data_IF_177208143095
#
_entry.id   IF_177208143095
#
_cell.length_a   1.000
_cell.length_b   1.000
_cell.length_c   1.000
_cell.angle_alpha   90.00
_cell.angle_beta   90.00
_cell.angle_gamma   90.00
#
_symmetry.space_group_name_H-M   'P 1'
#
loop_
_entity.id
_entity.type
_entity.pdbx_description
1 polymer ?
#
# COMPACT_ATOMS: atom_id res chain seq x y z
N UNK A 1 -35.32 4.65 -32.16
CA UNK A 1 -34.45 4.50 -31.23
C UNK A 1 -33.97 3.82 -30.13
N UNK A 2 -32.44 3.28 -30.78
CA UNK A 2 -31.80 2.30 -29.32
C UNK A 2 -31.81 2.74 -27.98
N UNK A 3 -32.74 1.76 -27.40
CA UNK A 3 -32.91 1.48 -25.87
C UNK A 3 -30.91 1.47 -25.36
N UNK A 4 -30.94 2.26 -24.74
CA UNK A 4 -29.39 1.83 -24.39
C UNK A 4 -30.37 0.96 -22.83
N UNK A 5 -30.30 -0.35 -22.41
CA UNK A 5 -30.66 -0.97 -21.09
C UNK A 5 -29.25 -1.51 -20.29
N UNK A 6 -28.93 -0.25 -19.66
CA UNK A 6 -28.26 -0.36 -18.62
C UNK A 6 -28.65 -1.45 -17.59
N UNK A 7 -27.82 -2.25 -17.57
CA UNK A 7 -28.04 -3.81 -16.15
C UNK A 7 -26.41 -3.87 -15.11
N UNK A 8 -27.07 -3.75 -14.30
CA UNK A 8 -26.26 -3.69 -12.71
C UNK A 8 -25.32 -5.23 -13.03
N UNK A 9 -25.84 -6.03 -13.50
CA UNK A 9 -24.99 -7.63 -13.78
C UNK A 9 -23.48 -7.63 -14.40
N UNK A 10 -22.73 -8.01 -13.63
CA UNK A 10 -21.18 -7.98 -14.04
C UNK A 10 -21.13 -8.50 -15.22
N UNK A 11 -20.82 -8.70 -16.47
CA UNK A 11 -20.58 -9.29 -17.54
C UNK A 11 -20.34 -10.47 -17.33
N UNK A 12 -18.72 -10.92 -16.42
CA UNK A 12 -18.76 -11.79 -16.04
C UNK A 12 -19.08 -12.64 -14.58
N UNK A 13 -20.18 -13.51 -14.45
CA UNK A 13 -20.73 -14.04 -13.21
C UNK A 13 -19.33 -14.29 -12.36
N UNK A 14 -19.48 -13.92 -11.21
CA UNK A 14 -18.59 -14.60 -10.02
C UNK A 14 -19.16 -15.74 -9.19
N UNK A 15 -18.84 -16.69 -8.81
CA UNK A 15 -18.61 -17.77 -7.86
C UNK A 15 -17.85 -17.43 -6.40
N UNK A 16 -18.59 -16.75 -5.19
CA UNK A 16 -18.40 -17.17 -3.90
C UNK A 16 -18.16 -18.20 -3.35
N UNK A 17 -16.58 -19.02 -3.18
CA UNK A 17 -17.07 -20.46 -2.48
C UNK A 17 -16.37 -20.31 -1.03
N UNK A 18 -16.82 -20.87 -0.23
CA UNK A 18 -16.34 -20.96 1.20
C UNK A 18 -15.48 -22.52 1.37
N UNK A 19 -14.13 -22.20 1.55
CA UNK A 19 -13.44 -23.48 1.99
C UNK A 19 -13.04 -23.61 3.49
N UNK A 20 -13.63 -24.69 3.90
CA UNK A 20 -13.40 -24.61 6.23
C UNK A 20 -12.29 -25.82 5.73
N UNK A 21 -11.54 -25.44 6.66
CA UNK A 21 -10.61 -26.43 6.58
C UNK A 21 -10.79 -27.25 8.19
N UNK A 22 -11.11 -26.45 8.90
CA UNK A 22 -11.28 -26.82 10.61
C UNK A 22 -12.70 -28.37 10.48
N UNK A 23 -13.54 -27.51 9.63
CA UNK A 23 -14.73 -28.70 9.57
C UNK A 23 -14.35 -29.48 8.24
N UNK A 24 -13.54 -31.03 8.73
CA UNK A 24 -13.57 -32.02 8.04
C UNK A 24 -14.02 -32.69 6.82
N UNK A 25 -15.79 -32.25 7.01
CA UNK A 25 -16.55 -32.87 6.49
C UNK A 25 -17.69 -32.32 6.06
N UNK A 26 -17.44 -31.05 5.46
CA UNK A 26 -18.61 -29.87 4.87
C UNK A 26 -17.51 -28.77 3.78
N UNK A 27 -17.21 -29.10 2.93
CA UNK A 27 -17.55 -27.98 1.78
C UNK A 27 -18.36 -26.90 1.93
N UNK A 28 -18.28 -25.74 1.94
CA UNK A 28 -19.30 -24.30 1.91
C UNK A 28 -19.35 -23.77 0.63
N UNK A 29 -20.04 -24.40 -0.26
CA UNK A 29 -20.42 -23.03 -1.85
C UNK A 29 -21.54 -22.21 -1.37
N UNK A 30 -21.27 -20.83 -1.40
CA UNK A 30 -22.81 -20.49 -2.11
C UNK A 30 -23.05 -20.12 -3.08
N UNK A 31 -23.97 -21.02 -4.37
CA UNK A 31 -24.34 -20.92 -5.22
C UNK A 31 -26.28 -20.18 -4.81
N UNK A 32 -25.92 -18.98 -4.66
CA UNK A 32 -27.28 -18.31 -3.87
C UNK A 32 -27.33 -18.16 -2.78
N UNK A 33 -28.30 -17.86 -1.97
CA UNK A 33 -29.02 -17.77 -0.46
C UNK A 33 -28.38 -19.43 0.72
N UNK A 34 -28.26 -20.24 -0.29
CA UNK A 34 -28.54 -21.58 0.06
C UNK A 34 -26.87 -22.38 0.73
N UNK A 35 -26.42 -22.95 1.22
CA UNK A 35 -25.41 -23.48 2.00
C UNK A 35 -24.91 -25.22 1.07
N UNK A 36 -24.87 -25.30 0.33
CA UNK A 36 -24.55 -26.79 -0.70
C UNK A 36 -23.39 -27.13 0.07
N UNK A 37 -23.21 -28.42 0.19
CA UNK A 37 -21.72 -28.91 0.22
C UNK A 37 -21.10 -29.83 -1.22
N UNK A 38 -19.89 -28.93 -1.83
CA UNK A 38 -20.02 -29.36 -2.58
C UNK A 38 -19.18 -30.62 -2.91
N UNK A 39 -17.95 -31.37 -1.89
CA UNK A 39 -17.44 -32.12 -1.70
C UNK A 39 -17.64 -32.79 0.00
N UNK A 40 -17.97 -34.23 -0.29
CA UNK A 40 -18.07 -34.45 1.34
C UNK A 40 -17.24 -35.57 1.59
N UNK A 41 -16.23 -35.55 2.60
CA UNK A 41 -15.16 -36.43 2.59
C UNK A 41 -14.20 -36.28 2.26
N UNK A 42 -13.29 -35.69 1.39
CA UNK A 42 -12.36 -35.91 0.45
C UNK A 42 -11.25 -35.91 1.57
N UNK A 43 -10.48 -37.05 0.75
CA UNK A 43 -9.00 -37.38 1.07
C UNK A 43 -8.09 -35.86 0.97
N UNK A 44 -8.45 -35.30 0.40
CA UNK A 44 -7.94 -33.62 0.03
C UNK A 44 -7.88 -32.82 1.24
N UNK A 45 -9.19 -33.01 2.02
CA UNK A 45 -9.24 -32.14 2.90
C UNK A 45 -8.91 -32.64 4.15
N UNK A 46 -8.39 -34.16 4.52
CA UNK A 46 -7.76 -34.34 5.30
C UNK A 46 -6.24 -34.22 5.31
N UNK A 47 -5.72 -33.74 3.94
CA UNK A 47 -3.92 -33.38 3.68
C UNK A 47 -3.88 -31.67 3.65
N UNK A 48 -4.74 -31.36 3.92
CA UNK A 48 -4.65 -29.37 4.11
C UNK A 48 -3.81 -29.59 5.18
N UNK A 49 -2.80 -28.48 5.00
CA UNK A 49 -1.71 -28.09 6.23
C UNK A 49 -2.48 -27.49 7.15
N UNK A 50 -1.64 -26.89 7.99
CA UNK A 50 -2.21 -26.52 9.59
C UNK A 50 -2.04 -24.95 9.42
N UNK A 51 -0.78 -24.34 8.64
CA UNK A 51 -0.70 -22.84 8.80
C UNK A 51 -1.51 -22.30 7.56
N UNK A 52 -1.97 -21.05 7.93
CA UNK A 52 -2.48 -20.00 6.94
C UNK A 52 -2.01 -19.97 5.71
N UNK A 53 -0.44 -19.76 5.28
CA UNK A 53 0.31 -19.65 3.89
C UNK A 53 0.13 -21.12 3.40
N UNK A 54 0.63 -22.30 4.03
CA UNK A 54 0.59 -23.41 3.63
C UNK A 54 -1.10 -24.30 2.99
N UNK A 55 -2.04 -23.63 3.80
CA UNK A 55 -2.98 -23.66 3.45
C UNK A 55 -4.00 -23.71 1.92
N UNK A 56 -3.49 -21.77 2.11
CA UNK A 56 -3.47 -21.08 0.98
C UNK A 56 -2.96 -22.00 -0.02
N UNK A 57 -1.82 -21.89 -0.36
CA UNK A 57 -1.05 -22.39 -1.25
C UNK A 57 -1.39 -24.16 -1.58
N UNK A 58 -2.14 -25.06 -0.53
CA UNK A 58 -2.36 -26.07 -1.19
C UNK A 58 -3.65 -25.99 -2.13
N UNK A 59 -4.99 -25.19 -1.20
CA UNK A 59 -6.17 -25.00 -2.09
C UNK A 59 -5.84 -24.42 -3.70
N UNK A 60 -5.02 -23.47 -3.35
CA UNK A 60 -4.47 -22.68 -4.72
C UNK A 60 -3.91 -23.95 -5.93
N UNK A 61 -2.96 -24.68 -5.08
CA UNK A 61 -2.69 -25.55 -6.07
C UNK A 61 -3.87 -26.54 -6.95
N UNK A 62 -4.70 -27.18 -6.18
CA UNK A 62 -5.47 -28.27 -6.12
C UNK A 62 -6.91 -27.86 -7.26
N UNK A 63 -7.57 -26.42 -6.64
CA UNK A 63 -8.16 -25.76 -7.24
C UNK A 63 -7.69 -24.95 -8.20
N UNK A 64 -6.97 -24.30 -8.75
CA UNK A 64 -6.56 -23.02 -9.33
C UNK A 64 -5.43 -24.04 -10.21
N UNK A 65 -5.71 -25.00 -10.37
CA UNK A 65 -4.61 -25.88 -11.76
C UNK A 65 -4.77 -25.59 -12.95
N UNK A 66 -3.96 -25.03 -13.66
CA UNK A 66 -4.11 -24.50 -15.32
C UNK A 66 -5.05 -23.54 -15.67
N UNK A 67 -5.14 -22.82 -14.56
CA UNK A 67 -5.97 -21.40 -14.46
C UNK A 67 -5.05 -20.51 -13.89
N UNK A 68 -5.66 -18.98 -14.33
CA UNK A 68 -4.65 -17.84 -14.19
C UNK A 68 -5.50 -18.24 -12.20
N UNK A 69 -4.35 -17.45 -11.20
CA UNK A 69 -4.82 -17.16 -10.27
C UNK A 69 -4.25 -16.22 -9.71
N UNK A 70 -5.08 -15.89 -8.40
CA UNK A 70 -4.31 -14.56 -7.32
C UNK A 70 -4.71 -15.03 -6.43
N UNK A 71 -3.31 -14.46 -5.17
CA UNK A 71 -3.44 -15.25 -4.13
C UNK A 71 -3.08 -13.93 -2.86
N UNK A 72 -4.05 -13.30 -2.44
CA UNK A 72 -3.80 -12.36 -1.70
C UNK A 72 -3.25 -13.05 -0.16
N UNK A 73 -1.72 -11.83 -0.07
CA UNK A 73 -1.49 -11.74 1.40
C UNK A 73 -1.27 -10.18 1.69
N UNK A 74 -1.56 -10.48 3.31
CA UNK A 74 -1.93 -9.77 4.25
C UNK A 74 -0.05 -8.21 4.41
N UNK A 75 0.74 -8.38 3.46
CA UNK A 75 2.07 -7.67 3.65
C UNK A 75 3.26 -8.91 2.81
N UNK A 76 4.34 -7.90 1.88
CA UNK A 76 5.41 -8.29 1.04
C UNK A 76 5.82 -9.59 1.74
N UNK A 77 6.32 -9.83 3.25
CA UNK A 77 7.29 -10.78 3.35
C UNK A 77 5.88 -12.21 3.05
N UNK A 78 5.03 -11.92 3.41
CA UNK A 78 4.25 -12.80 3.55
C UNK A 78 3.47 -13.22 2.27
N UNK A 79 3.60 -12.05 1.59
CA UNK A 79 3.42 -12.69 -0.18
C UNK A 79 4.36 -13.67 -1.26
N UNK A 80 5.64 -13.48 -0.10
CA UNK A 80 6.86 -14.11 -0.67
C UNK A 80 6.66 -15.49 -0.07
N UNK A 81 6.78 -15.56 1.03
CA UNK A 81 6.46 -16.31 1.53
C UNK A 81 4.90 -17.69 0.72
N UNK A 82 4.21 -16.82 0.61
CA UNK A 82 3.20 -17.28 0.36
C UNK A 82 3.61 -18.54 -1.05
N UNK A 83 4.30 -17.61 -1.55
CA UNK A 83 4.78 -17.84 -3.19
C UNK A 83 5.96 -18.73 -3.19
N UNK A 84 6.77 -19.34 -2.25
CA UNK A 84 7.61 -20.40 -1.99
C UNK A 84 6.62 -21.58 -1.30
N UNK A 85 5.66 -21.08 -0.50
CA UNK A 85 5.00 -22.36 0.13
C UNK A 85 4.24 -23.22 -1.71
N UNK A 86 3.80 -22.05 -2.20
CA UNK A 86 3.29 -22.88 -3.40
C UNK A 86 4.30 -23.30 -4.58
N UNK A 87 5.36 -22.87 -4.37
CA UNK A 87 6.67 -23.22 -5.41
C UNK A 87 6.71 -24.54 -4.87
N UNK A 88 6.46 -25.21 -3.55
CA UNK A 88 6.81 -26.69 -3.09
C UNK A 88 5.58 -27.81 -3.81
N UNK A 89 4.48 -27.37 -4.14
CA UNK A 89 3.53 -27.79 -5.11
C UNK A 89 3.76 -28.01 -6.80
N UNK A 90 4.29 -27.40 -7.18
CA UNK A 90 4.08 -27.32 -8.49
C UNK A 90 5.88 -27.29 -9.11
N UNK A 91 5.70 -27.99 -10.47
CA UNK A 91 6.60 -28.45 -11.28
C UNK A 91 7.87 -27.06 -11.77
N UNK A 92 8.99 -27.41 -12.50
CA UNK A 92 9.61 -26.64 -13.07
C UNK A 92 8.56 -26.16 -14.29
N UNK A 93 9.13 -24.97 -15.24
CA UNK A 93 8.43 -24.72 -16.27
C UNK A 93 9.68 -24.09 -17.03
N UNK A 94 9.47 -23.85 -18.41
CA UNK A 94 10.74 -23.54 -19.42
C UNK A 94 10.07 -22.79 -20.17
N UNK A 95 10.46 -21.78 -20.05
CA UNK A 95 10.34 -21.06 -21.56
C UNK A 95 10.87 -19.91 -21.60
N UNK A 96 11.42 -19.11 -22.83
CA UNK A 96 12.28 -17.88 -23.01
C UNK A 96 11.92 -16.44 -22.11
N UNK A 97 10.92 -16.14 -22.02
CA UNK A 97 10.63 -15.04 -21.43
C UNK A 97 10.64 -15.33 -19.83
N UNK A 98 10.74 -16.42 -19.16
CA UNK A 98 10.60 -16.49 -17.78
C UNK A 98 12.54 -16.53 -18.09
N UNK A 99 13.16 -17.16 -18.78
CA UNK A 99 14.32 -17.57 -18.59
C UNK A 99 15.13 -16.00 -18.92
N UNK A 100 14.57 -15.24 -19.21
CA UNK A 100 14.87 -14.02 -20.03
C UNK A 100 15.17 -12.86 -18.87
N UNK A 101 13.45 -13.29 -17.93
CA UNK A 101 13.34 -12.25 -17.09
C UNK A 101 13.85 -12.77 -15.99
N UNK A 102 14.83 -13.96 -15.72
CA UNK A 102 15.19 -14.60 -14.74
C UNK A 102 16.76 -13.70 -14.81
N UNK A 103 17.41 -13.77 -15.75
CA UNK A 103 18.79 -13.22 -16.20
C UNK A 103 18.58 -12.15 -15.62
N UNK A 104 17.92 -11.24 -16.36
CA UNK A 104 17.21 -9.89 -15.97
C UNK A 104 17.80 -9.39 -14.32
N UNK A 105 16.65 -9.97 -13.35
CA UNK A 105 16.73 -10.29 -12.48
C UNK A 105 18.30 -10.32 -11.79
N UNK A 106 18.70 -11.37 -12.00
CA UNK A 106 20.09 -11.90 -11.49
C UNK A 106 21.16 -10.73 -12.07
N UNK A 107 20.68 -10.16 -13.00
CA UNK A 107 22.22 -8.72 -13.29
C UNK A 107 21.89 -7.79 -12.95
N UNK A 108 20.54 -7.20 -12.32
CA UNK A 108 20.20 -5.95 -12.20
C UNK A 108 19.90 -6.08 -10.68
N UNK A 109 19.44 -6.95 -9.88
CA UNK A 109 18.53 -6.39 -8.81
C UNK A 109 19.63 -7.65 -7.76
N UNK A 110 19.81 -8.80 -7.88
CA UNK A 110 20.36 -9.88 -7.12
C UNK A 110 20.29 -11.49 -7.49
N UNK A 111 21.21 -12.43 -7.29
CA UNK A 111 21.16 -13.74 -8.17
C UNK A 111 20.41 -14.32 -7.42
N UNK A 112 20.29 -14.04 -5.85
CA UNK A 112 19.64 -14.72 -4.59
C UNK A 112 17.98 -14.17 -4.43
N UNK A 113 17.25 -12.96 -5.44
CA UNK A 113 16.71 -12.90 -5.73
C UNK A 113 15.53 -14.04 -5.31
N UNK A 114 14.27 -14.12 -4.46
CA UNK A 114 13.11 -15.32 -4.40
C UNK A 114 12.50 -15.12 -6.07
N UNK A 115 12.19 -14.04 -6.51
CA UNK A 115 11.15 -14.03 -7.49
C UNK A 115 11.85 -15.10 -8.67
N UNK A 116 13.53 -15.10 -8.54
CA UNK A 116 14.17 -16.06 -9.97
C UNK A 116 13.66 -17.47 -9.64
N UNK A 117 13.49 -17.90 -8.16
CA UNK A 117 12.97 -19.07 -7.72
C UNK A 117 11.43 -19.62 -8.21
N UNK A 118 11.06 -18.47 -8.05
CA UNK A 118 9.54 -18.86 -8.18
C UNK A 118 8.56 -18.57 -9.99
N UNK A 119 9.83 -17.92 -10.56
CA UNK A 119 9.13 -17.49 -12.25
C UNK A 119 9.47 -19.03 -12.69
N UNK A 120 10.57 -19.68 -12.39
CA UNK A 120 11.30 -21.36 -12.60
C UNK A 120 9.71 -21.96 -12.48
N UNK A 121 8.80 -22.17 -11.43
CA UNK A 121 7.95 -22.49 -11.24
C UNK A 121 6.27 -21.77 -11.65
N UNK A 122 6.57 -20.96 -12.42
CA UNK A 122 5.13 -20.61 -12.87
C UNK A 122 4.33 -19.84 -11.79
N UNK A 123 5.26 -19.23 -10.77
CA UNK A 123 4.91 -18.56 -10.04
C UNK A 123 5.50 -17.04 -10.32
N UNK A 124 4.74 -16.05 -9.51
CA UNK A 124 5.52 -14.21 -9.03
C UNK A 124 4.87 -13.90 -8.33
N UNK A 125 5.26 -12.61 -7.54
CA UNK A 125 4.78 -12.15 -6.45
C UNK A 125 4.89 -10.43 -6.70
N UNK A 126 3.80 -9.83 -6.39
CA UNK A 126 3.55 -8.25 -6.32
C UNK A 126 3.20 -7.45 -5.14
N UNK A 127 4.10 -6.84 -5.02
CA UNK A 127 3.91 -5.68 -3.87
C UNK A 127 4.43 -4.15 -4.20
N UNK A 128 3.69 -3.68 -3.23
CA UNK A 128 4.31 -2.00 -3.35
C UNK A 128 5.79 -1.79 -3.43
N UNK A 129 6.54 -2.29 -2.18
CA UNK A 129 8.01 -1.84 -2.53
C UNK A 129 8.51 -3.10 -3.05
N UNK A 130 8.84 -3.11 -4.43
CA UNK A 130 9.49 -3.75 -5.18
C UNK A 130 9.78 -2.73 -6.76
N UNK A 131 11.04 -2.81 -6.86
CA UNK A 131 11.35 -1.66 -8.40
C UNK A 131 10.54 -1.47 -9.58
N UNK A 132 10.24 -0.84 -9.55
CA UNK A 132 8.84 -0.82 -11.30
C UNK A 132 9.18 -1.26 -11.97
N UNK A 133 10.28 -1.67 -12.46
CA UNK A 133 10.44 -2.65 -13.64
C UNK A 133 10.33 -4.07 -13.97
N UNK A 134 10.06 -4.44 -12.38
CA UNK A 134 9.90 -5.72 -11.91
C UNK A 134 8.43 -5.98 -11.99
N UNK A 135 7.76 -4.55 -11.51
CA UNK A 135 6.55 -4.78 -11.33
C UNK A 135 5.41 -4.77 -12.69
N UNK A 136 6.09 -4.06 -13.63
CA UNK A 136 5.61 -3.88 -15.32
C UNK A 136 6.33 -5.04 -15.85
N UNK A 137 7.14 -5.67 -15.54
CA UNK A 137 7.44 -7.59 -16.45
C UNK A 137 6.57 -7.98 -15.48
N UNK A 138 6.21 -8.36 -14.52
CA UNK A 138 5.66 -9.17 -13.65
C UNK A 138 4.11 -9.52 -14.27
N UNK A 139 3.32 -8.21 -14.23
CA UNK A 139 2.35 -7.48 -14.89
C UNK A 139 1.82 -8.47 -16.50
N UNK A 140 2.97 -8.04 -17.40
CA UNK A 140 2.98 -8.58 -18.69
C UNK A 140 3.07 -9.84 -18.91
N UNK A 141 3.94 -10.80 -18.00
CA UNK A 141 3.80 -12.07 -17.76
C UNK A 141 2.91 -13.01 -17.16
N UNK A 142 2.27 -12.38 -16.16
CA UNK A 142 0.72 -12.79 -16.04
C UNK A 142 -0.48 -12.52 -16.72
N UNK A 143 -0.51 -11.40 -17.60
CA UNK A 143 -1.45 -10.93 -18.53
C UNK A 143 -1.41 -12.15 -19.65
N UNK A 144 -0.06 -11.94 -20.28
CA UNK A 144 0.23 -13.26 -21.33
C UNK A 144 0.02 -14.86 -20.79
N UNK A 145 -1.29 -15.56 -21.50
CA UNK A 145 -1.42 -16.66 -21.47
C UNK A 145 -1.03 -17.69 -22.08
N UNK A 146 0.29 -17.41 -23.26
CA UNK A 146 0.77 -18.35 -24.03
C UNK A 146 2.08 -18.28 -22.80
N UNK A 147 2.58 -17.57 -21.57
CA UNK A 147 3.48 -17.62 -20.90
C UNK A 147 3.07 -18.50 -19.62
N UNK A 148 3.63 -19.48 -19.22
CA UNK A 148 2.89 -20.54 -17.96
C UNK A 148 3.69 -19.35 -16.69
N UNK A 149 3.03 -18.43 -16.39
CA UNK A 149 2.58 -18.01 -15.18
C UNK A 149 1.51 -18.03 -14.37
N UNK A 150 1.02 -18.80 -13.87
CA UNK A 150 -0.24 -19.13 -13.61
C UNK A 150 -0.90 -18.48 -12.02
N UNK A 151 -0.07 -18.59 -11.80
CA UNK A 151 0.26 -17.87 -9.47
C UNK A 151 0.45 -16.73 -9.80
N UNK A 152 -0.09 -15.52 -9.18
CA UNK A 152 -0.21 -14.22 -9.07
C UNK A 152 0.17 -14.14 -7.32
N UNK A 153 0.94 -14.18 -6.36
CA UNK A 153 0.83 -13.96 -5.21
C UNK A 153 0.83 -12.02 -5.00
N UNK A 154 -0.28 -11.24 -4.16
CA UNK A 154 -0.24 -10.12 -4.00
C UNK A 154 -0.89 -9.61 -2.76
N UNK A 155 -0.23 -8.25 -2.39
CA UNK A 155 -0.56 -7.33 -1.67
C UNK A 155 -2.11 -6.80 -2.37
N UNK A 156 -2.55 -5.83 -1.08
CA UNK A 156 -3.97 -4.94 -1.76
C UNK A 156 -2.95 -3.95 -2.38
N UNK A 157 -2.28 -3.41 -2.41
CA UNK A 157 -1.06 -2.34 -3.21
C UNK A 157 -2.28 -3.20 -5.13
N UNK A 158 -1.97 -4.02 -5.30
CA UNK A 158 -2.21 -4.96 -6.48
C UNK A 158 -4.13 -4.00 -6.87
N UNK A 159 -4.74 -3.92 -5.67
CA UNK A 159 -6.31 -3.19 -5.92
C UNK A 159 -6.39 -1.80 -6.31
N UNK A 160 -4.86 -0.89 -6.13
CA UNK A 160 -5.08 0.09 -6.13
C UNK A 160 -4.42 0.94 -7.35
N UNK A 161 -4.87 0.65 -8.93
CA UNK A 161 -4.39 0.83 -10.38
C UNK A 161 -4.09 -0.24 -11.54
N UNK A 162 -4.16 -1.42 -11.22
CA UNK A 162 -4.12 -2.38 -12.33
C UNK A 162 -4.76 -2.84 -12.31
N UNK A 163 -5.38 -3.80 -14.09
CA UNK A 163 -5.97 -4.20 -14.90
C UNK A 163 -5.72 -5.48 -14.86
N UNK A 164 -5.42 -6.30 -13.46
CA UNK A 164 -5.42 -8.04 -13.82
C UNK A 164 -6.48 -8.61 -13.86
N UNK A 165 -6.95 -8.63 -14.17
CA UNK A 165 -8.21 -9.94 -14.01
C UNK A 165 -7.71 -11.57 -14.05
N UNK A 166 -8.03 -12.25 -12.93
CA UNK A 166 -7.41 -14.03 -13.14
C UNK A 166 -9.14 -14.72 -12.84
N UNK A 167 -8.71 -16.00 -13.04
CA UNK A 167 -9.71 -16.95 -13.13
C UNK A 167 -10.25 -17.58 -12.04
N UNK A 168 -9.61 -17.10 -10.92
CA UNK A 168 -9.52 -17.39 -9.68
C UNK A 168 -9.24 -16.55 -8.69
N UNK A 169 -9.60 -16.01 -7.45
CA UNK A 169 -9.07 -15.26 -6.55
C UNK A 169 -8.72 -16.21 -5.33
N UNK A 170 -7.92 -16.30 -4.63
CA UNK A 170 -8.09 -16.92 -3.42
C UNK A 170 -7.91 -16.22 -2.20
N UNK A 171 -8.34 -15.85 -1.12
CA UNK A 171 -8.73 -15.59 0.18
C UNK A 171 -8.37 -15.64 1.42
N UNK A 172 -7.58 -15.47 2.42
CA UNK A 172 -7.81 -16.13 3.69
C UNK A 172 -6.91 -15.01 4.71
N UNK A 173 -8.24 -14.79 5.46
CA UNK A 173 -7.92 -13.89 6.49
C UNK A 173 -7.55 -12.54 6.14
N UNK A 174 -7.98 -11.90 5.22
CA UNK A 174 -7.63 -10.68 4.46
C UNK A 174 -7.64 -9.26 5.73
N UNK A 175 -6.46 -9.18 5.75
CA UNK A 175 -6.44 -7.47 6.62
C UNK A 175 -5.88 -6.71 5.65
N UNK A 176 -5.83 -5.47 5.82
CA UNK A 176 -5.09 -4.00 5.04
C UNK A 176 -4.17 -3.93 6.09
N UNK A 177 -2.97 -4.50 5.55
CA UNK A 177 -1.46 -3.96 6.42
C UNK A 177 -1.54 -5.04 7.72
N UNK A 178 -0.87 -4.51 8.47
CA UNK A 178 -0.81 -5.13 9.75
C UNK A 178 -2.00 -5.10 10.64
N UNK A 179 -2.64 -5.71 10.94
CA UNK A 179 -4.14 -5.37 11.99
C UNK A 179 -5.54 -4.82 11.87
N UNK A 180 -5.18 -4.28 10.90
CA UNK A 180 -6.38 -3.59 10.01
C UNK A 180 -7.30 -4.49 9.33
N UNK A 181 -8.41 -4.66 9.53
CA UNK A 181 -9.60 -5.62 9.00
C UNK A 181 -9.82 -5.06 8.04
N UNK A 182 -9.54 -6.06 6.36
CA UNK A 182 -10.02 -5.57 5.19
C UNK A 182 -11.59 -5.15 5.37
N UNK A 183 -12.03 -3.99 4.50
CA UNK A 183 -12.95 -3.69 4.49
C UNK A 183 -13.90 -3.86 3.16
N UNK A 184 -15.52 -3.92 3.37
CA UNK A 184 -15.98 -4.34 2.01
C UNK A 184 -15.82 -3.89 0.90
N UNK A 185 -15.56 -2.99 0.95
CA UNK A 185 -15.04 -1.95 -0.47
C UNK A 185 -13.89 -2.25 -0.89
N UNK A 186 -12.55 -2.61 -0.01
CA UNK A 186 -11.14 -3.03 0.04
C UNK A 186 -11.74 -5.04 -0.80
N UNK A 187 -12.52 -5.55 0.01
CA UNK A 187 -12.95 -6.62 -0.52
C UNK A 187 -13.24 -6.91 -1.46
N UNK A 188 -14.36 -5.68 -2.07
CA UNK A 188 -14.60 -5.98 -3.49
C UNK A 188 -13.78 -5.73 -4.68
N UNK A 189 -12.70 -5.05 -4.26
CA UNK A 189 -11.73 -4.32 -5.25
C UNK A 189 -10.71 -5.45 -5.65
N UNK A 190 -10.49 -6.61 -4.75
CA UNK A 190 -10.02 -8.05 -4.98
C UNK A 190 -10.41 -8.52 -5.17
N UNK A 191 -11.73 -8.99 -4.71
CA UNK A 191 -12.40 -10.01 -5.39
C UNK A 191 -13.32 -9.77 -6.56
N UNK A 192 -13.01 -8.83 -7.06
CA UNK A 192 -13.54 -8.38 -8.43
C UNK A 192 -13.01 -8.64 -9.42
N UNK A 193 -11.75 -9.20 -9.02
CA UNK A 193 -10.71 -9.49 -10.31
C UNK A 193 -11.05 -11.12 -10.48
N UNK A 194 -11.50 -11.76 -9.99
CA UNK A 194 -12.59 -12.88 -10.70
C UNK A 194 -13.04 -12.83 -11.86
N UNK A 195 -12.39 -13.47 -12.60
CA UNK A 195 -13.32 -13.76 -14.04
C UNK A 195 -12.63 -12.79 -15.08
N UNK A 196 -12.11 -13.36 -16.09
CA UNK A 196 -11.46 -12.25 -17.46
C UNK A 196 -12.66 -11.54 -17.99
N UNK A 197 -13.06 -10.61 -18.24
CA UNK A 197 -13.58 -10.29 -19.23
C UNK A 197 -13.73 -10.58 -20.55
N UNK A 198 -14.57 -10.73 -21.34
CA UNK A 198 -14.73 -11.54 -22.73
C UNK A 198 -13.52 -12.85 -22.89
N UNK A 199 -13.23 -13.46 -21.86
CA UNK A 199 -12.48 -14.67 -21.90
C UNK A 199 -13.40 -15.64 -20.84
N UNK A 200 -13.68 -15.39 -19.93
CA UNK A 200 -14.05 -16.31 -18.47
C UNK A 200 -15.79 -16.24 -18.99
N UNK A 201 -16.42 -16.93 -18.95
CA UNK A 201 -17.99 -17.06 -18.67
C UNK A 201 -18.16 -16.67 -17.13
N UNK A 202 -17.51 -17.23 -16.00
CA UNK A 202 -17.10 -16.98 -14.79
C UNK A 202 -15.79 -17.00 -14.28
N UNK A 203 -15.76 -16.22 -12.95
CA UNK A 203 -14.56 -16.30 -12.10
C UNK A 203 -15.00 -16.98 -10.89
N UNK A 204 -13.74 -17.50 -9.72
CA UNK A 204 -14.16 -17.68 -8.63
C UNK A 204 -13.54 -17.12 -7.56
N UNK A 205 -14.16 -16.63 -6.26
CA UNK A 205 -13.47 -16.58 -5.11
C UNK A 205 -13.59 -17.41 -4.34
N UNK A 206 -12.42 -17.70 -3.54
CA UNK A 206 -11.96 -18.88 -2.96
C UNK A 206 -12.40 -18.46 -1.61
N UNK A 207 -12.46 -18.08 -0.65
CA UNK A 207 -12.73 -17.93 0.75
C UNK A 207 -12.51 -18.72 1.62
N UNK A 208 -11.24 -18.93 2.40
CA UNK A 208 -10.57 -19.80 3.17
C UNK A 208 -11.13 -19.50 4.56
N UNK A 209 -11.11 -20.13 5.55
CA UNK A 209 -11.86 -19.91 6.96
C UNK A 209 -12.33 -19.06 7.73
N UNK A 210 -13.92 -18.55 7.04
CA UNK A 210 -14.13 -17.44 6.81
C UNK A 210 -14.73 -17.40 8.05
N UNK A 211 -14.94 -18.29 9.29
CA UNK A 211 -15.51 -18.07 10.50
C UNK A 211 -13.79 -17.75 11.51
N UNK A 212 -12.65 -17.89 10.97
CA UNK A 212 -11.80 -17.30 11.71
C UNK A 212 -11.85 -15.95 11.01
N UNK A 213 -12.28 -14.95 10.63
CA UNK A 213 -11.61 -13.88 9.86
C UNK A 213 -12.54 -13.00 11.02
N UNK A 214 -12.44 -13.00 12.35
CA UNK A 214 -13.11 -12.23 13.09
C UNK A 214 -14.41 -11.45 12.88
N UNK A 215 -15.43 -12.07 12.28
CA UNK A 215 -16.62 -11.00 11.86
C UNK A 215 -17.86 -12.11 12.14
N UNK A 216 -18.43 -11.43 13.03
CA UNK A 216 -19.86 -12.14 12.84
C UNK A 216 -20.95 -12.30 11.31
N UNK A 217 -20.25 -13.64 11.02
CA UNK A 217 -21.19 -14.05 9.39
C UNK A 217 -20.77 -13.47 8.37
N UNK A 218 -19.74 -12.12 8.15
CA UNK A 218 -19.82 -11.14 6.95
C UNK A 218 -19.38 -12.30 5.35
N UNK A 219 -20.26 -12.24 4.75
CA UNK A 219 -20.05 -12.46 3.43
C UNK A 219 -20.84 -10.76 3.16
N UNK A 220 -19.89 -10.08 2.42
CA UNK A 220 -20.57 -8.48 2.08
C UNK A 220 -21.38 -8.61 0.70
N UNK A 221 -22.56 -8.54 1.41
CA UNK A 221 -23.40 -8.58 -0.14
C UNK A 221 -23.37 -7.34 -1.30
N UNK A 222 -23.84 -8.00 -2.24
CA UNK A 222 -22.52 -7.29 -3.46
C UNK A 222 -23.77 -6.31 -3.73
N UNK A 223 -24.56 -5.39 -3.02
CA UNK A 223 -24.97 -4.32 -2.61
C UNK A 223 -23.70 -3.76 -2.67
N UNK A 224 -23.44 -2.26 -3.91
CA UNK A 224 -22.63 -1.39 -3.48
C UNK A 224 -23.36 -0.02 -3.27
N UNK A 225 -25.01 -0.45 -3.62
CA UNK A 225 -25.98 0.98 -3.85
C UNK A 225 -25.63 2.06 -2.49
N UNK A 226 -25.03 1.78 -1.13
CA UNK A 226 -24.88 2.73 -0.18
C UNK A 226 -23.90 3.20 0.56
N UNK A 227 -23.07 2.66 -0.17
CA UNK A 227 -21.78 3.11 0.41
C UNK A 227 -21.48 4.72 0.43
N UNK A 228 -21.14 5.43 1.31
CA UNK A 228 -21.27 6.96 1.39
C UNK A 228 -19.60 6.87 1.61
N UNK A 229 -18.75 7.91 0.74
CA UNK A 229 -17.54 8.23 0.81
C UNK A 229 -17.47 9.27 1.78
N UNK A 230 -17.00 8.99 3.08
CA UNK A 230 -16.69 10.48 4.15
C UNK A 230 -15.66 10.80 3.31
N UNK A 231 -15.73 12.24 3.82
CA UNK A 231 -14.76 13.38 3.60
C UNK A 231 -13.46 13.35 4.35
N UNK A 232 -12.18 13.00 4.29
CA UNK A 232 -11.22 13.09 4.84
C UNK A 232 -11.68 14.30 5.73
N UNK A 233 -12.05 15.58 5.53
CA UNK A 233 -11.95 17.01 6.14
C UNK A 233 -13.20 17.16 6.98
N UNK A 234 -14.50 16.37 6.35
CA UNK A 234 -15.62 15.70 7.26
C UNK A 234 -15.06 14.95 8.75
N UNK A 235 -14.92 13.89 8.24
CA UNK A 235 -14.30 12.98 9.77
C UNK A 235 -13.29 13.84 10.46
N UNK A 236 -12.52 14.61 10.53
CA UNK A 236 -11.72 15.36 10.66
C UNK A 236 -12.54 16.23 11.94
N UNK A 237 -13.33 17.20 11.37
CA UNK A 237 -14.37 17.92 11.83
C UNK A 237 -15.50 16.94 13.00
N UNK A 238 -15.97 16.07 12.51
CA UNK A 238 -16.86 15.24 13.05
C UNK A 238 -16.00 14.16 13.83
N UNK A 239 -15.47 13.36 14.12
CA UNK A 239 -14.41 12.00 14.95
C UNK A 239 -13.77 12.85 15.16
N UNK A 240 -13.08 13.65 15.06
CA UNK A 240 -11.12 13.97 15.05
C UNK A 240 -11.47 15.49 16.02
N UNK A 241 -12.13 16.54 16.04
CA UNK A 241 -12.66 17.91 16.41
C UNK A 241 -11.63 17.85 17.33
N UNK A 242 -11.45 17.06 18.32
CA UNK A 242 -10.28 17.14 19.85
C UNK A 242 -8.93 17.21 19.42
N UNK A 243 -8.76 16.20 18.59
CA UNK A 243 -7.55 16.22 18.33
C UNK A 243 -6.66 17.18 17.56
N UNK A 244 -7.57 17.75 16.34
CA UNK A 244 -7.93 18.80 15.59
C UNK A 244 -7.43 20.17 15.95
N UNK A 245 -8.09 20.65 17.38
CA UNK A 245 -8.16 21.09 18.41
C UNK A 245 -6.77 21.34 19.17
N UNK A 246 -6.08 20.06 19.69
CA UNK A 246 -4.51 20.06 20.03
C UNK A 246 -3.60 20.48 18.80
N UNK A 247 -3.81 19.46 17.83
CA UNK A 247 -2.62 19.84 16.87
C UNK A 247 -2.65 21.26 16.63
N UNK A 248 -3.98 22.16 15.91
CA UNK A 248 -3.63 23.25 15.86
C UNK A 248 -3.19 24.36 16.94
N UNK A 249 -2.96 23.92 18.22
CA UNK A 249 -2.40 24.86 19.49
C UNK A 249 -0.99 24.23 19.36
N UNK A 250 -0.41 23.58 19.16
CA UNK A 250 0.91 22.87 19.20
C UNK A 250 1.14 21.74 17.61
N UNK A 251 1.82 22.10 16.93
CA UNK A 251 2.12 21.22 15.49
C UNK A 251 3.08 20.20 15.68
N UNK A 252 3.75 20.66 16.87
CA UNK A 252 4.87 19.22 17.43
C UNK A 252 4.55 18.04 18.18
N UNK A 253 3.17 18.34 18.70
CA UNK A 253 2.41 16.88 19.24
C UNK A 253 2.74 16.12 18.58
N UNK A 254 3.31 14.99 19.56
CA UNK A 254 2.83 13.46 19.07
C UNK A 254 1.54 13.01 18.19
N UNK A 255 1.63 12.77 17.36
CA UNK A 255 0.43 11.88 16.63
C UNK A 255 0.75 10.92 15.68
N UNK A 256 -0.25 9.69 15.93
CA UNK A 256 0.76 8.37 15.29
C UNK A 256 0.66 8.87 13.72
N UNK A 257 1.54 8.72 12.56
CA UNK A 257 1.88 9.19 11.31
C UNK A 257 1.22 9.10 10.45
N UNK A 258 -0.23 8.51 10.28
CA UNK A 258 -1.42 8.51 9.81
C UNK A 258 -2.19 9.67 10.30
N UNK A 259 -2.51 9.54 11.18
CA UNK A 259 -3.24 10.87 12.06
C UNK A 259 -2.65 11.65 12.13
N UNK A 260 -1.55 12.01 12.04
CA UNK A 260 -1.17 13.70 11.84
C UNK A 260 -1.33 14.43 10.26
N UNK A 261 -0.99 12.97 9.41
CA UNK A 261 -1.24 13.49 7.98
C UNK A 261 -2.82 13.97 7.71
N UNK A 262 -3.76 13.34 8.24
CA UNK A 262 -4.82 13.74 8.34
C UNK A 262 -4.66 15.43 8.78
N UNK A 263 -4.68 15.50 9.81
CA UNK A 263 -4.86 16.65 10.29
C UNK A 263 -4.29 17.57 9.57
N UNK A 264 -2.71 17.66 9.33
CA UNK A 264 -2.19 18.22 8.68
C UNK A 264 -3.02 19.01 7.35
N UNK A 265 -3.47 17.75 6.58
CA UNK A 265 -4.32 18.29 5.60
C UNK A 265 -5.47 19.14 5.70
N UNK A 266 -6.09 18.51 6.77
CA UNK A 266 -7.13 19.57 7.49
C UNK A 266 -6.91 20.91 7.86
N UNK A 267 -5.98 20.66 8.13
CA UNK A 267 -5.33 22.40 8.64
C UNK A 267 -4.64 23.20 7.26
N UNK A 268 -4.55 22.35 6.26
CA UNK A 268 -4.14 23.78 4.97
C UNK A 268 -5.00 23.92 4.59
N UNK A 269 -6.16 22.90 4.28
CA UNK A 269 -7.43 23.27 3.84
C UNK A 269 -8.19 24.90 4.44
N UNK A 270 -8.32 24.56 5.38
CA UNK A 270 -9.04 25.66 6.20
C UNK A 270 -8.35 26.42 6.45
N UNK A 271 -6.80 27.18 6.83
CA UNK A 271 -5.80 27.73 6.40
C UNK A 271 -6.17 28.70 5.01
N UNK A 272 -6.23 27.94 3.74
CA UNK A 272 -5.74 27.96 2.32
C UNK A 272 -7.66 28.69 2.37
N UNK A 273 -8.82 28.06 3.00
CA UNK A 273 -9.66 28.36 2.78
C UNK A 273 -10.09 29.96 3.20
N UNK A 274 -9.42 30.18 4.55
CA UNK A 274 -9.49 30.93 5.28
C UNK A 274 -8.60 32.38 4.57
N UNK A 275 -7.48 32.31 3.91
CA UNK A 275 -6.71 33.19 3.29
C UNK A 275 -7.50 33.71 1.94
N UNK A 276 -8.24 33.06 1.30
CA UNK A 276 -8.70 33.56 -0.10
C UNK A 276 -10.02 34.27 0.09
N UNK A 277 -10.56 34.00 1.61
CA UNK A 277 -11.91 34.80 1.77
C UNK A 277 -12.08 34.44 3.26
N UNK A 278 -11.82 35.35 4.03
CA UNK A 278 -11.94 35.46 5.57
C UNK A 278 -13.41 35.26 6.01
N UNK A 279 -14.24 34.86 5.45
CA UNK A 279 -15.25 34.49 5.45
C UNK A 279 -15.52 32.87 5.82
N UNK A 280 -14.73 32.52 4.90
CA UNK A 280 -14.98 30.96 4.59
C UNK A 280 -13.95 30.67 6.10
N UNK A 281 -15.04 30.33 7.26
CA UNK A 281 -14.79 29.84 8.41
C UNK A 281 -14.89 28.18 8.60
N UNK A 282 -14.24 27.26 9.54
CA UNK A 282 -14.98 26.37 9.89
C UNK A 282 -16.07 25.84 10.27
N UNK A 283 -16.75 26.81 11.41
CA UNK A 283 -18.20 26.82 11.31
C UNK A 283 -19.15 27.49 10.58
N UNK A 284 -19.16 28.18 9.26
CA UNK A 284 -19.00 28.22 8.29
C UNK A 284 -19.20 26.72 7.25
N UNK A 285 -18.48 26.54 7.19
CA UNK A 285 -18.11 25.14 6.43
C UNK A 285 -19.61 24.13 6.87
N UNK A 286 -18.85 23.94 8.43
CA UNK A 286 -20.41 22.91 9.10
C UNK A 286 -21.14 23.10 8.86
N UNK A 287 -21.87 24.76 9.01
CA UNK A 287 -23.12 24.97 9.04
C UNK A 287 -23.48 24.90 7.16
N UNK A 288 -22.90 25.05 6.20
CA UNK A 288 -23.36 24.82 4.57
C UNK A 288 -23.29 23.73 4.35
N UNK A 289 -22.76 22.29 5.22
CA UNK A 289 -22.64 20.84 5.08
C UNK A 289 -23.75 20.74 5.70
N UNK A 290 -24.21 20.96 6.52
CA UNK A 290 -25.28 20.75 7.21
C UNK A 290 -25.00 19.71 8.25
N UNK A 291 -23.66 19.62 8.97
CA UNK A 291 -22.65 18.46 9.36
C UNK A 291 -23.30 18.47 10.95
N UNK A 292 -23.61 16.90 11.43
CA UNK A 292 -23.63 16.92 12.82
C UNK A 292 -22.46 16.52 13.92
N UNK A 293 -22.14 17.45 14.63
CA UNK A 293 -20.93 18.11 14.94
C UNK A 293 -21.13 16.64 16.40
N UNK A 294 -20.03 16.09 17.03
CA UNK A 294 -19.20 15.85 18.66
C UNK A 294 -19.15 16.77 19.64
N UNK A 295 -18.74 17.74 18.89
CA UNK A 295 -18.99 19.21 20.35
C UNK A 295 -18.60 20.52 19.13
N UNK A 296 -19.60 21.75 19.47
CA UNK A 296 -19.24 22.75 19.13
C UNK A 296 -18.02 23.60 19.89
N UNK A 297 -17.94 23.37 21.05
CA UNK A 297 -16.61 24.54 21.23
C UNK A 297 -15.56 24.07 20.59
N UNK A 298 -15.21 22.60 20.22
CA UNK A 298 -13.63 22.17 19.60
C UNK A 298 -14.14 23.13 17.94
N UNK A 299 -15.05 23.28 17.47
CA UNK A 299 -15.03 23.94 16.45
C UNK A 299 -14.58 25.72 16.48
N UNK A 300 -15.11 25.61 17.38
CA UNK A 300 -14.80 27.33 18.09
C UNK A 300 -13.42 27.64 18.12
N UNK A 301 -12.56 26.53 18.84
CA UNK A 301 -11.36 26.69 19.45
C UNK A 301 -10.60 26.47 17.80
N UNK A 302 -11.22 25.68 17.50
CA UNK A 302 -10.28 25.30 15.69
C UNK A 302 -10.44 26.88 15.29
N UNK A 303 -11.64 26.99 15.15
CA UNK A 303 -11.51 28.12 14.24
C UNK A 303 -10.82 29.62 14.85
N UNK A 304 -10.36 29.65 15.97
CA UNK A 304 -9.82 30.60 16.55
C UNK A 304 -8.24 30.57 15.95
N UNK A 305 -7.89 29.07 16.03
CA UNK A 305 -6.68 28.70 15.81
C UNK A 305 -6.31 28.61 14.45
N UNK A 306 -7.26 28.85 13.47
CA UNK A 306 -7.10 28.86 11.93
C UNK A 306 -7.11 30.70 12.07
N UNK A 307 -7.52 31.20 12.50
CA UNK A 307 -7.30 32.53 12.42
C UNK A 307 -6.04 33.26 12.92
N UNK A 308 -5.14 32.43 13.52
CA UNK A 308 -4.58 32.94 14.67
C UNK A 308 -3.29 32.58 13.47
N UNK A 309 -3.45 31.20 13.12
CA UNK A 309 -2.10 30.86 11.94
C UNK A 309 -2.00 31.48 10.67
N UNK A 310 -3.53 32.12 10.28
CA UNK A 310 -3.46 33.01 8.87
C UNK A 310 -3.22 34.20 9.01
N UNK A 311 -2.79 34.81 10.49
CA UNK A 311 -2.67 36.17 10.61
C UNK A 311 -0.97 36.12 10.73
N UNK A 312 -0.60 35.06 11.48
CA UNK A 312 0.41 35.16 11.35
C UNK A 312 1.67 34.25 10.22
N UNK A 313 0.53 33.93 9.08
CA UNK A 313 0.96 33.27 7.72
C UNK A 313 2.23 34.29 7.10
N UNK A 314 3.43 33.97 6.49
CA UNK A 314 4.29 35.44 5.99
C UNK A 314 4.15 34.89 4.24
N UNK A 315 3.85 33.86 3.86
CA UNK A 315 3.93 32.90 2.82
C UNK A 315 2.74 33.58 1.53
N UNK A 316 3.10 33.69 0.50
CA UNK A 316 2.03 33.85 -0.48
C UNK A 316 1.33 32.86 -0.73
N UNK A 317 -0.22 32.98 -0.99
CA UNK A 317 -1.23 32.05 -0.89
C UNK A 317 -0.78 30.70 -1.93
N UNK A 318 -0.47 31.76 -3.34
CA UNK A 318 0.20 30.61 -4.26
C UNK A 318 1.06 29.63 -4.09
N UNK A 319 1.97 30.06 -2.98
CA UNK A 319 3.05 29.27 -2.44
C UNK A 319 2.81 27.71 -1.71
N UNK A 320 1.84 28.32 -0.87
CA UNK A 320 0.81 27.57 0.17
C UNK A 320 0.27 26.44 -0.38
N UNK A 321 -0.69 26.80 -1.90
CA UNK A 321 -1.31 26.21 -2.51
C UNK A 321 -0.47 25.11 -3.60
N UNK A 322 0.49 25.40 -3.85
CA UNK A 322 1.55 24.73 -4.66
C UNK A 322 1.81 23.36 -3.49
N UNK A 323 1.76 23.33 -2.27
CA UNK A 323 2.27 22.58 -1.51
C UNK A 323 1.09 22.30 -0.03
N UNK A 324 -0.05 22.32 -0.74
CA UNK A 324 -1.36 22.08 0.34
C UNK A 324 -1.60 21.12 0.99
N UNK A 325 -0.52 19.64 0.75
CA UNK A 325 0.02 18.41 1.83
C UNK A 325 0.64 18.51 2.69
N UNK A 326 1.19 20.23 3.20
CA UNK A 326 1.98 20.09 4.17
C UNK A 326 1.63 21.69 5.14
N UNK A 327 1.12 20.83 6.33
CA UNK A 327 0.70 22.43 7.23
C UNK A 327 1.83 23.54 6.85
N UNK A 328 0.98 24.30 6.69
CA UNK A 328 1.51 26.46 6.75
C UNK A 328 2.25 26.57 7.53
N UNK A 329 2.31 26.38 8.88
CA UNK A 329 3.21 26.58 9.60
C UNK A 329 5.00 26.01 9.42
N UNK A 330 4.68 24.67 9.06
CA UNK A 330 6.04 23.79 9.13
C UNK A 330 6.28 24.75 7.49
N UNK A 331 5.87 25.19 6.63
CA UNK A 331 5.84 25.80 5.40
C UNK A 331 6.79 27.50 5.67
N UNK A 332 6.05 28.20 7.28
CA UNK A 332 6.40 29.50 7.15
C UNK A 332 7.90 29.70 8.16
N UNK A 333 7.97 28.33 8.98
CA UNK A 333 9.65 28.13 9.61
C UNK A 333 10.65 27.50 8.79
N UNK A 334 10.19 26.64 7.15
CA UNK A 334 11.18 26.64 5.96
C UNK A 334 11.62 28.04 5.41
N UNK A 335 10.30 28.52 5.54
CA UNK A 335 10.98 30.16 4.78
C UNK A 335 11.72 31.26 6.01
N UNK A 336 11.37 31.21 6.99
CA UNK A 336 12.14 31.82 7.88
C UNK A 336 13.47 31.17 7.72
N UNK A 337 13.64 30.36 7.58
CA UNK A 337 15.21 29.09 7.98
C UNK A 337 15.90 29.47 6.75
N UNK A 338 15.05 30.15 5.63
CA UNK A 338 15.97 30.14 4.43
C UNK A 338 16.23 31.37 4.25
N UNK A 339 15.56 32.73 5.00
CA UNK A 339 16.00 33.91 4.66
C UNK A 339 17.15 34.25 5.96
N UNK A 340 17.32 33.23 6.43
CA UNK A 340 18.61 33.65 8.11
C UNK A 340 19.69 33.12 7.08
N UNK A 341 20.02 32.32 5.62
CA UNK A 341 21.52 32.55 5.56
C UNK A 341 21.57 32.39 3.98
N UNK A 342 22.66 32.73 3.20
CA UNK A 342 22.60 32.47 2.28
C UNK A 342 22.21 31.14 1.45
N UNK A 343 21.78 30.97 0.71
CA UNK A 343 20.64 29.80 -0.05
C UNK A 343 21.61 28.53 -0.31
N UNK A 344 23.21 28.81 -0.65
CA UNK A 344 24.54 27.77 -0.63
C UNK A 344 24.63 27.18 0.38
N UNK A 345 24.27 27.57 1.61
CA UNK A 345 23.90 26.52 2.78
C UNK A 345 22.98 25.77 2.69
N UNK A 346 22.09 25.58 1.87
CA UNK A 346 21.13 24.91 1.81
C UNK A 346 21.16 23.83 0.55
N UNK A 347 22.07 23.97 -0.25
CA UNK A 347 21.92 23.50 -1.59
C UNK A 347 23.11 21.85 -1.06
N UNK A 348 23.04 20.87 -1.67
CA UNK A 348 24.05 19.77 -1.37
C UNK A 348 25.24 20.48 -2.02
N UNK A 349 26.05 20.02 -1.66
CA UNK A 349 27.91 20.66 -2.33
C UNK A 349 27.98 19.63 -3.63
N UNK A 350 29.22 20.31 -4.44
CA UNK A 350 29.55 19.80 -5.59
C UNK A 350 31.02 19.72 -5.41
N UNK A 351 31.54 19.03 -5.80
CA UNK A 351 31.07 17.23 -6.86
C UNK A 351 30.29 16.78 -5.55
N UNK A 352 28.81 15.84 -6.45
CA UNK A 352 28.26 14.89 -6.30
C UNK A 352 28.95 13.80 -5.53
N UNK A 353 30.37 13.91 -4.64
CA UNK A 353 30.78 12.80 -4.53
C UNK A 353 31.99 13.37 -2.87
N UNK A 354 32.60 12.20 -2.39
CA UNK A 354 33.21 12.51 -1.25
C UNK A 354 32.50 13.02 0.04
N UNK A 355 33.17 13.69 1.19
CA UNK A 355 32.81 13.21 2.13
C UNK A 355 32.19 14.84 2.67
N UNK A 356 32.40 15.78 2.00
CA UNK A 356 31.58 17.07 1.88
C UNK A 356 30.13 17.28 1.19
N UNK A 357 30.25 16.65 0.24
CA UNK A 357 28.79 16.19 -0.08
C UNK A 357 27.73 15.42 0.64
N UNK A 358 28.60 14.06 1.02
CA UNK A 358 27.99 13.74 2.13
C UNK A 358 27.55 14.09 3.49
N UNK A 359 28.55 14.93 4.15
CA UNK A 359 28.29 16.04 4.97
C UNK A 359 27.15 17.30 4.84
N UNK A 360 27.00 17.55 3.49
CA UNK A 360 25.84 18.47 3.15
C UNK A 360 24.35 17.79 3.17
N UNK A 361 24.58 16.60 2.79
CA UNK A 361 22.92 15.68 2.69
C UNK A 361 22.88 15.22 4.34
N UNK A 362 23.78 15.33 4.95
CA UNK A 362 23.20 14.56 6.35
C UNK A 362 22.77 15.91 7.02
N UNK A 363 23.63 17.43 6.57
CA UNK A 363 22.42 18.56 7.27
C UNK A 363 21.35 19.11 6.76
N UNK A 364 20.69 18.49 5.52
CA UNK A 364 19.62 18.85 4.65
C UNK A 364 18.70 17.65 5.38
N UNK A 365 18.92 16.64 5.80
CA UNK A 365 18.21 16.13 6.34
C UNK A 365 17.58 15.86 7.93
N UNK A 366 18.75 16.85 8.46
CA UNK A 366 18.75 17.26 10.16
C UNK A 366 17.65 18.65 10.08
N UNK A 367 17.44 19.44 8.88
CA UNK A 367 16.55 20.44 8.40
C UNK A 367 15.21 20.03 8.15
N UNK A 368 15.20 18.78 6.98
CA UNK A 368 13.89 18.15 7.09
C UNK A 368 13.49 17.36 8.27
N UNK A 369 14.23 16.54 9.34
CA UNK A 369 14.28 16.48 10.59
C UNK A 369 13.38 17.35 11.47
N UNK A 370 13.97 18.57 11.61
CA UNK A 370 14.04 19.54 12.87
C UNK A 370 12.23 20.09 12.20
N UNK A 371 12.29 20.15 11.13
CA UNK A 371 11.03 21.00 10.75
C UNK A 371 9.97 20.21 10.41
N UNK A 372 10.01 19.03 9.73
CA UNK A 372 8.52 18.46 9.48
C UNK A 372 8.45 16.83 10.45
N UNK A 373 9.48 16.59 10.94
CA UNK A 373 9.33 15.00 11.14
C UNK A 373 9.71 14.74 12.75
N UNK A 374 10.49 15.55 13.21
CA UNK A 374 10.97 15.33 14.63
C UNK A 374 11.34 14.29 15.27
N UNK A 375 12.36 13.19 14.33
CA UNK A 375 12.41 12.02 14.64
C UNK A 375 14.04 12.43 15.07
N UNK A 376 14.07 11.97 16.21
CA UNK A 376 15.81 12.31 16.99
C UNK A 376 16.58 11.34 16.86
N UNK A 377 16.48 10.29 15.96
CA UNK A 377 17.94 9.38 15.86
C UNK A 377 19.18 9.80 14.61
N UNK A 378 19.97 10.63 14.77
CA UNK A 378 21.23 11.40 14.13
C UNK A 378 21.92 9.62 13.16
N UNK A 379 21.44 8.54 13.58
CA UNK A 379 21.65 7.36 12.98
C UNK A 379 20.90 7.16 11.73
N UNK A 380 19.89 7.31 11.71
CA UNK A 380 18.78 7.29 10.71
C UNK A 380 19.12 8.51 9.56
N UNK A 381 19.71 9.77 9.98
CA UNK A 381 19.35 10.95 9.08
C UNK A 381 20.68 10.52 8.22
N UNK A 382 21.44 10.25 8.68
CA UNK A 382 23.21 9.50 8.68
C UNK A 382 23.36 8.54 7.27
N UNK A 383 21.97 7.44 7.63
CA UNK A 383 21.83 6.62 6.52
C UNK A 383 21.12 6.65 5.67
N UNK A 384 19.89 7.64 5.55
CA UNK A 384 19.42 8.56 4.43
C UNK A 384 20.67 9.20 3.50
N UNK A 385 20.93 9.70 3.97
CA UNK A 385 21.79 10.69 3.82
C UNK A 385 23.32 9.39 2.86
N UNK A 386 23.65 8.50 3.30
CA UNK A 386 24.21 7.46 2.40
C UNK A 386 23.85 6.58 1.14
N UNK A 387 22.65 6.24 1.89
CA UNK A 387 21.48 6.26 0.16
C UNK A 387 21.40 7.27 -0.70
N UNK A 388 20.91 8.36 -0.68
CA UNK A 388 20.99 9.27 -1.20
C UNK A 388 22.13 9.58 -1.83
N UNK A 389 23.32 9.87 -1.48
CA UNK A 389 24.55 10.10 -2.23
C UNK A 389 24.84 8.89 -2.87
N UNK A 390 24.72 7.69 -3.12
CA UNK A 390 24.76 6.48 -3.62
C UNK A 390 23.96 6.57 -4.89
N UNK A 391 22.96 7.26 -4.55
CA UNK A 391 21.36 7.47 -5.63
C UNK A 391 21.50 8.18 -7.03
N UNK A 392 22.25 9.60 -6.26
CA UNK A 392 22.30 10.83 -6.92
C UNK A 392 23.57 10.66 -7.60
N UNK A 393 24.37 9.20 -7.44
CA UNK A 393 25.57 9.14 -8.27
C UNK A 393 25.49 7.94 -9.74
N UNK A 394 23.79 7.40 -9.74
CA UNK A 394 23.26 7.19 -10.79
C UNK A 394 24.08 5.00 -9.97
N UNK A 395 24.42 5.50 -9.11
CA UNK A 395 24.68 3.51 -8.84
C UNK A 395 23.02 2.95 -9.00
N UNK A 396 23.72 1.79 -10.15
CA UNK A 396 22.40 0.99 -10.05
C UNK A 396 21.74 0.18 -9.20
N UNK A 397 20.42 -0.13 -8.48
CA UNK A 397 19.61 -0.84 -7.75
C UNK A 397 20.38 -2.02 -6.84
N UNK A 398 20.67 -2.86 -7.86
CA UNK A 398 21.48 -3.98 -7.47
C UNK A 398 22.62 -3.44 -6.67
N UNK A 399 23.49 -2.98 -6.88
CA UNK A 399 24.84 -2.47 -6.37
C UNK A 399 24.19 -1.53 -4.79
N UNK A 400 23.29 -0.96 -4.70
CA UNK A 400 22.48 -0.33 -3.31
C UNK A 400 22.19 -1.70 -2.54
N UNK A 401 21.32 -2.44 -3.09
CA UNK A 401 20.85 -3.82 -2.62
C UNK A 401 21.86 -4.71 -1.92
N UNK A 402 23.16 -5.03 -2.79
CA UNK A 402 24.68 -5.30 -2.21
C UNK A 402 25.21 -4.72 -1.20
N UNK A 403 25.12 -3.38 -1.25
CA UNK A 403 26.13 -2.46 -0.05
C UNK A 403 25.06 -2.73 0.82
N UNK A 404 24.21 -2.73 1.10
CA UNK A 404 22.83 -2.66 1.93
C UNK A 404 23.02 -4.06 2.62
N UNK A 405 23.41 -5.48 1.82
CA UNK A 405 23.35 -6.75 2.24
C UNK A 405 24.91 -6.86 3.00
N UNK A 406 25.88 -6.42 2.32
CA UNK A 406 27.19 -6.04 2.97
C UNK A 406 27.47 -5.41 4.38
N UNK A 407 26.58 -4.22 4.66
CA UNK A 407 26.36 -3.81 5.88
C UNK A 407 25.51 -4.80 6.90
N UNK A 408 24.56 -4.69 6.54
CA UNK A 408 24.05 -5.71 7.57
C UNK A 408 24.39 -7.31 7.67
N UNK A 409 24.94 -7.60 6.98
CA UNK A 409 26.13 -8.65 7.53
C UNK A 409 27.41 -8.21 8.21
N UNK A 410 27.98 -7.19 8.04
CA UNK A 410 28.82 -6.65 8.68
C UNK A 410 28.39 -6.34 10.20
N UNK A 411 27.32 -6.23 10.54
CA UNK A 411 26.44 -5.80 12.07
C UNK A 411 25.85 -6.72 12.32
N UNK A 412 26.01 -8.06 11.86
CA UNK A 412 24.79 -9.18 11.79
C UNK A 412 23.11 -9.10 11.98
N UNK A 413 23.02 -8.39 11.39
CA UNK A 413 21.66 -7.98 11.30
C UNK A 413 21.09 -8.60 9.78
N UNK A 414 21.94 -9.09 8.92
CA UNK A 414 21.37 -9.69 7.83
C UNK A 414 20.11 -10.62 8.06
N UNK A 415 18.79 -10.46 7.36
CA UNK A 415 18.23 -11.73 7.11
C UNK A 415 17.75 -12.49 5.83
N UNK A 416 17.78 -11.53 5.11
CA UNK A 416 17.71 -12.28 3.36
C UNK A 416 17.73 -10.89 2.37
N UNK A 417 17.72 -11.48 1.56
CA UNK A 417 18.22 -10.72 -0.29
C UNK A 417 16.52 -9.90 0.01
N UNK A 418 15.60 -10.57 -0.21
CA UNK A 418 14.51 -10.05 -0.26
C UNK A 418 14.28 -8.82 0.71
N UNK A 419 14.45 -9.09 1.58
CA UNK A 419 14.32 -7.87 3.18
C UNK A 419 15.16 -6.80 2.79
N UNK A 420 16.40 -6.68 2.27
CA UNK A 420 17.36 -5.57 1.58
C UNK A 420 16.69 -5.41 0.52
N UNK A 421 15.88 -6.08 -0.61
CA UNK A 421 15.27 -5.36 -1.86
C UNK A 421 14.25 -4.33 -1.28
N UNK A 422 13.31 -4.89 -0.31
CA UNK A 422 12.21 -4.19 0.13
C UNK A 422 12.44 -2.96 0.74
N UNK A 423 14.00 -2.68 1.39
CA UNK A 423 14.18 -1.84 2.52
C UNK A 423 14.59 -0.89 1.52
N UNK A 424 15.41 -1.27 0.25
CA UNK A 424 16.08 0.15 -0.26
C UNK A 424 15.00 1.02 -1.18
N UNK A 425 14.00 -0.48 -1.71
CA UNK A 425 13.03 0.36 -2.54
C UNK A 425 12.34 1.29 -1.66
N UNK A 426 11.73 0.92 -0.68
CA UNK A 426 10.60 1.55 0.04
C UNK A 426 11.87 2.88 0.55
N UNK A 427 12.88 2.89 1.01
CA UNK A 427 13.95 4.19 1.44
C UNK A 427 14.00 4.87 0.53
N UNK A 428 13.89 4.33 -1.30
CA UNK A 428 14.32 5.42 -2.12
C UNK A 428 12.97 5.71 -2.56
N UNK A 429 11.77 5.50 -2.81
CA UNK A 429 10.74 5.85 -3.09
C UNK A 429 9.92 6.88 -2.02
N UNK A 430 10.19 6.71 -0.69
CA UNK A 430 9.49 7.02 0.38
C UNK A 430 10.49 8.45 0.95
N UNK A 431 12.06 7.93 1.26
CA UNK A 431 12.69 8.83 1.26
C UNK A 431 13.76 9.79 0.33
N UNK A 432 14.09 9.50 -0.75
CA UNK A 432 14.97 9.96 -1.62
C UNK A 432 14.24 10.34 -2.76
N UNK A 433 13.37 10.44 -3.26
CA UNK A 433 12.66 10.53 -4.50
C UNK A 433 11.11 11.27 -4.18
N UNK A 434 11.30 11.16 -2.88
CA UNK A 434 9.58 11.59 -2.31
C UNK A 434 8.64 12.22 -3.47
N UNK A 435 7.53 11.61 -3.46
CA UNK A 435 6.43 11.55 -4.44
C UNK A 435 5.17 13.02 -3.86
#
# INVERSE_FOLDING_TARGET
SVQKFQTNYSQVHQNVIFLNSNKKLEFLSCLGMTHIPILLESQLQKQCPKTNKAKMAFWAYHLGKNQSNILYANGAADTEELANELCRYLPDVEHEQITIFSDFIRDNIHVEYTLITCLKKGVVFHYSTMPRELKEKIEELFADESIPVNYLCCTSTLLEGMNLPARNVFIHKPTKGRGTKMGKFDFWNLAGRAGRLLKDFYGNIYCIDVGEWGLEGYIPEKSIENYIIESATEDSLVSRSFDLSVYLQNAKEPFPLKEKEILEQATSTFVLNFLEDNKNTVERFVTDNLMVLNSLDNILKIDQSIKSISIKNVLPKEILKKNSGIDPRFQNDLFILFHSKIYTYFLPKYPASGNEFYTSLVAIYQIIDEIFLGESDKNILKHYAVISSQWINENPIGFLIQERINYEKSVGKFVSVNRCVRSIVDEIERVVTFK
#
